data_IF_299738062037
#
_entry.id   IF_299738062037
#
_cell.length_a   1.000
_cell.length_b   1.000
_cell.length_c   1.000
_cell.angle_alpha   90.00
_cell.angle_beta   90.00
_cell.angle_gamma   90.00
#
_symmetry.space_group_name_H-M   'P 1'
#
loop_
_entity.id
_entity.type
_entity.pdbx_description
1 polymer ?
#
# COMPACT_ATOMS: atom_id res chain seq x y z
N UNK A 1 -3.64 -19.26 5.60
CA UNK A 1 -3.83 -18.37 4.27
C UNK A 1 -4.49 -17.20 5.34
N UNK A 2 -5.88 -17.37 5.60
CA UNK A 2 -6.69 -16.91 6.25
C UNK A 2 -5.92 -16.08 7.27
N UNK A 3 -5.38 -16.67 8.56
CA UNK A 3 -4.63 -16.11 9.40
C UNK A 3 -3.75 -14.77 9.48
N UNK A 4 -3.08 -15.01 7.80
CA UNK A 4 -2.12 -13.41 7.68
C UNK A 4 -3.09 -12.79 6.75
N UNK A 5 -3.49 -11.79 6.73
CA UNK A 5 -3.88 -11.24 5.26
C UNK A 5 -2.90 -10.80 4.85
N UNK A 6 -1.85 -10.47 5.20
CA UNK A 6 -0.81 -9.59 4.06
C UNK A 6 -0.37 -10.93 2.83
N UNK A 7 -0.56 -12.07 3.40
CA UNK A 7 0.04 -13.30 2.65
C UNK A 7 -1.14 -13.41 1.70
N UNK A 8 -2.30 -13.17 1.33
CA UNK A 8 -3.01 -12.88 -0.33
C UNK A 8 -2.80 -12.50 -0.73
N UNK A 9 -1.39 -11.48 -0.99
CA UNK A 9 -1.30 -10.10 -1.94
C UNK A 9 0.48 -11.01 -2.65
N UNK A 10 0.87 -12.21 -1.75
CA UNK A 10 1.61 -12.78 -2.29
C UNK A 10 1.24 -14.24 -3.45
N UNK A 11 2.07 -14.47 -4.77
CA UNK A 11 1.31 -15.06 -5.15
C UNK A 11 2.21 -16.51 -4.71
N UNK A 12 1.11 -17.96 -4.76
CA UNK A 12 0.98 -18.83 -4.27
C UNK A 12 1.48 -19.41 -4.88
N UNK A 13 2.60 -20.32 -5.25
CA UNK A 13 3.31 -20.91 -6.23
C UNK A 13 4.33 -22.27 -5.16
N UNK A 14 4.46 -22.44 -4.66
CA UNK A 14 4.94 -23.98 -3.66
C UNK A 14 4.80 -24.77 -4.55
N UNK A 15 3.34 -24.79 -4.70
CA UNK A 15 2.88 -26.36 -5.32
C UNK A 15 3.63 -26.59 -6.44
N UNK A 16 3.89 -25.33 -7.31
CA UNK A 16 4.51 -25.35 -8.59
C UNK A 16 5.89 -25.93 -8.78
N UNK A 17 6.51 -25.78 -7.39
CA UNK A 17 8.08 -25.82 -7.03
C UNK A 17 8.20 -27.63 -7.17
N UNK A 18 7.39 -27.96 -6.56
CA UNK A 18 7.59 -29.46 -6.61
C UNK A 18 7.16 -29.78 -7.58
N UNK A 19 6.81 -29.15 -8.77
CA UNK A 19 7.10 -29.75 -9.96
C UNK A 19 8.32 -29.32 -10.90
N UNK A 20 9.02 -29.90 -11.58
CA UNK A 20 10.09 -29.20 -12.21
C UNK A 20 9.41 -28.66 -13.41
N UNK A 21 8.18 -28.94 -14.09
CA UNK A 21 7.91 -28.32 -15.55
C UNK A 21 7.41 -26.95 -15.13
N UNK A 22 7.60 -26.53 -13.75
CA UNK A 22 6.69 -24.61 -13.42
C UNK A 22 7.75 -23.97 -13.04
N UNK A 23 9.13 -24.32 -12.99
CA UNK A 23 10.20 -23.44 -12.57
C UNK A 23 10.80 -22.68 -13.44
N UNK A 24 10.52 -22.29 -14.64
CA UNK A 24 9.98 -20.81 -15.38
C UNK A 24 9.16 -20.33 -14.63
N UNK A 25 7.98 -20.72 -14.58
CA UNK A 25 6.55 -19.66 -13.50
C UNK A 25 6.87 -19.18 -12.47
N UNK A 26 7.80 -20.26 -11.87
CA UNK A 26 8.05 -19.47 -10.44
C UNK A 26 9.27 -18.08 -10.41
N UNK A 27 9.99 -18.59 -11.48
CA UNK A 27 10.64 -17.36 -11.37
C UNK A 27 10.53 -16.61 -11.85
N UNK A 28 9.31 -16.24 -13.16
CA UNK A 28 8.81 -15.06 -13.49
C UNK A 28 7.98 -14.62 -12.44
N UNK A 29 7.22 -14.87 -11.80
CA UNK A 29 6.60 -14.56 -10.65
C UNK A 29 7.83 -14.10 -9.54
N UNK A 30 8.47 -14.88 -9.05
CA UNK A 30 9.60 -14.08 -8.36
C UNK A 30 10.36 -12.82 -8.41
N UNK A 31 10.49 -12.19 -10.09
CA UNK A 31 10.93 -11.27 -10.50
C UNK A 31 9.81 -10.35 -10.48
N UNK A 32 8.54 -10.69 -10.72
CA UNK A 32 7.70 -9.65 -10.97
C UNK A 32 7.56 -9.10 -9.58
N UNK A 33 7.37 -9.91 -8.51
CA UNK A 33 7.28 -9.71 -6.94
C UNK A 33 8.72 -8.78 -6.50
N UNK A 34 9.60 -9.28 -6.83
CA UNK A 34 10.96 -8.52 -6.63
C UNK A 34 10.93 -6.79 -7.54
N UNK A 35 10.38 -7.00 -9.21
CA UNK A 35 10.51 -5.54 -9.63
C UNK A 35 9.29 -4.94 -9.32
N UNK A 36 8.26 -5.39 -8.46
CA UNK A 36 7.48 -4.43 -7.42
C UNK A 36 7.87 -3.73 -6.39
N UNK A 37 8.27 -4.40 -5.60
CA UNK A 37 8.99 -4.02 -4.44
C UNK A 37 9.81 -2.68 -4.61
N UNK A 38 10.75 -3.06 -5.65
CA UNK A 38 11.70 -2.20 -5.92
C UNK A 38 11.21 -0.45 -6.60
N UNK A 39 9.71 -0.53 -7.03
CA UNK A 39 9.07 0.43 -7.79
C UNK A 39 9.16 1.63 -7.42
N UNK A 40 9.38 2.58 -7.19
CA UNK A 40 9.37 4.12 -6.76
C UNK A 40 8.14 4.80 -7.42
N UNK A 41 7.18 5.57 -6.75
CA UNK A 41 6.13 6.60 -7.41
C UNK A 41 6.52 7.89 -7.09
N UNK A 42 6.02 8.87 -8.31
CA UNK A 42 6.39 10.10 -7.91
C UNK A 42 5.66 10.73 -6.89
N UNK A 43 6.29 11.53 -6.24
CA UNK A 43 5.33 12.13 -5.15
C UNK A 43 4.56 12.74 -5.49
N UNK A 44 4.10 13.52 -6.73
CA UNK A 44 3.20 13.93 -7.40
C UNK A 44 1.77 13.12 -7.96
N UNK A 45 2.27 11.73 -8.20
CA UNK A 45 1.23 10.58 -8.46
C UNK A 45 0.63 10.58 -7.02
N UNK A 46 1.68 10.64 -5.35
CA UNK A 46 1.30 9.91 -4.74
C UNK A 46 0.26 10.90 -4.01
N UNK A 47 0.23 12.27 -4.56
CA UNK A 47 -0.49 13.52 -3.67
C UNK A 47 -1.64 13.48 -4.91
N UNK A 48 -1.66 13.37 -5.87
CA UNK A 48 -2.84 13.14 -6.76
C UNK A 48 -4.00 12.02 -6.49
N UNK A 49 -3.34 10.60 -5.68
CA UNK A 49 -3.85 9.97 -5.48
C UNK A 49 -4.47 10.14 -4.14
N UNK A 50 -3.87 10.68 -2.90
CA UNK A 50 -4.26 11.08 -2.28
C UNK A 50 -5.63 11.85 -2.44
N UNK A 51 -5.63 12.91 -3.24
CA UNK A 51 -6.54 13.99 -3.48
C UNK A 51 -8.23 13.26 -3.83
N UNK A 52 -7.82 12.45 -4.80
CA UNK A 52 -8.95 11.58 -5.20
C UNK A 52 -9.45 10.46 -4.09
N UNK A 53 -8.64 9.53 -3.63
CA UNK A 53 -9.28 9.01 -2.46
C UNK A 53 -9.94 9.47 -1.53
N UNK A 54 -9.65 10.98 -0.77
CA UNK A 54 -10.68 11.59 -0.20
C UNK A 54 -11.52 12.28 -0.66
N UNK A 55 -11.35 12.61 -1.98
CA UNK A 55 -12.96 13.12 -2.70
C UNK A 55 -13.91 12.03 -2.57
N UNK A 56 -13.43 10.21 -2.63
CA UNK A 56 -14.02 9.85 -3.34
C UNK A 56 -15.27 9.49 -1.83
N UNK A 57 -14.14 8.76 -0.31
CA UNK A 57 -13.99 8.72 0.97
C UNK A 57 -13.56 9.61 1.77
N UNK A 58 -14.13 10.79 1.93
CA UNK A 58 -13.33 11.38 3.50
C UNK A 58 -12.75 10.72 4.41
N UNK A 59 -12.18 11.60 5.49
CA UNK A 59 -11.36 10.83 6.36
C UNK A 59 -13.21 11.60 7.46
N UNK A 60 -12.92 10.56 8.69
CA UNK A 60 -14.29 10.70 9.82
C UNK A 60 -13.77 11.92 10.54
N UNK A 61 -15.02 12.51 10.82
CA UNK A 61 -15.17 13.41 12.12
C UNK A 61 -15.22 12.92 13.18
N UNK A 62 -13.73 13.09 13.72
CA UNK A 62 -13.85 12.49 15.36
C UNK A 62 -13.54 13.13 16.56
N UNK A 63 -14.43 12.88 17.21
CA UNK A 63 -14.87 14.20 18.71
C UNK A 63 -14.33 15.90 18.21
N UNK A 64 -15.08 16.16 17.09
CA UNK A 64 -15.35 17.34 16.52
C UNK A 64 -13.58 17.79 15.78
N UNK A 65 -13.14 16.96 15.56
CA UNK A 65 -11.94 16.98 14.60
C UNK A 65 -11.98 16.82 13.26
N UNK A 66 -11.80 17.43 12.65
CA UNK A 66 -11.57 17.63 11.04
C UNK A 66 -10.17 16.86 10.84
N UNK A 67 -10.62 15.62 10.65
CA UNK A 67 -8.92 14.54 10.06
C UNK A 67 -8.93 14.95 8.76
N UNK A 68 -7.36 15.32 8.35
CA UNK A 68 -7.24 15.62 6.51
C UNK A 68 -5.90 15.29 6.37
N UNK A 69 -5.70 14.78 4.84
CA UNK A 69 -4.38 14.23 5.14
C UNK A 69 -3.76 15.52 3.73
N UNK A 70 -2.76 15.99 4.17
CA UNK A 70 -2.55 17.08 3.50
C UNK A 70 -1.71 16.90 2.35
N UNK A 71 -0.76 15.90 2.29
CA UNK A 71 0.24 15.27 1.39
C UNK A 71 1.21 14.06 1.43
N UNK A 72 1.50 13.45 0.47
CA UNK A 72 2.25 12.08 0.73
C UNK A 72 3.09 11.68 0.01
N UNK A 73 4.33 11.09 0.56
CA UNK A 73 5.47 10.27 -0.59
C UNK A 73 5.62 9.30 -0.21
N UNK A 74 6.05 8.09 -1.28
CA UNK A 74 6.87 7.43 -0.83
C UNK A 74 8.38 7.52 -0.53
N UNK A 75 8.21 7.66 1.17
CA UNK A 75 9.91 7.43 1.75
C UNK A 75 10.82 6.60 1.60
N UNK A 76 10.18 4.73 0.94
CA UNK A 76 11.05 3.54 1.09
C UNK A 76 10.46 2.85 0.00
N UNK A 77 11.39 2.42 -1.10
CA UNK A 77 10.85 1.99 -1.87
C UNK A 77 11.15 0.32 -2.09
N UNK A 78 12.15 -0.55 -1.07
CA UNK A 78 11.94 -1.86 -0.49
C UNK A 78 11.76 -2.43 0.95
N UNK A 79 10.79 -2.70 1.09
CA UNK A 79 9.09 -2.80 0.96
C UNK A 79 9.15 -1.12 0.39
N UNK A 80 8.11 -1.14 -0.43
CA UNK A 80 7.19 0.54 0.19
C UNK A 80 6.55 0.82 0.91
N UNK A 81 7.12 1.64 1.68
CA UNK A 81 6.55 2.96 2.68
C UNK A 81 6.35 4.09 2.12
N UNK A 82 4.81 4.50 2.69
CA UNK A 82 4.56 5.81 2.43
C UNK A 82 4.12 6.59 3.27
N UNK A 83 4.49 8.16 3.49
CA UNK A 83 4.74 9.06 4.42
C UNK A 83 3.44 9.70 4.39
N UNK A 84 2.13 9.79 4.73
CA UNK A 84 0.71 10.53 4.61
C UNK A 84 0.67 11.83 5.58
N UNK A 85 0.64 12.75 5.28
CA UNK A 85 1.42 13.98 6.57
C UNK A 85 0.08 14.68 6.77
N UNK A 86 -0.67 14.15 7.89
CA UNK A 86 -2.04 14.60 8.53
C UNK A 86 -1.75 16.21 9.58
N UNK A 87 -3.28 16.37 9.69
CA UNK A 87 -3.30 17.18 11.25
C UNK A 87 -3.35 16.72 12.71
N UNK A 88 -3.85 14.89 11.71
CA UNK A 88 -4.04 14.40 13.24
C UNK A 88 -3.89 12.77 13.05
N UNK A 89 -2.19 13.22 12.56
CA UNK A 89 -2.06 11.18 12.33
C UNK A 89 -2.30 9.84 13.32
N UNK A 90 -2.68 10.71 14.83
CA UNK A 90 -2.93 9.34 15.74
C UNK A 90 -4.78 8.87 15.93
N UNK A 91 -4.94 9.71 15.26
CA UNK A 91 -6.15 9.95 15.45
C UNK A 91 -7.17 9.53 14.09
N UNK A 92 -6.27 8.38 13.35
CA UNK A 92 -6.77 8.29 11.97
C UNK A 92 -7.18 6.53 12.15
N UNK A 93 -8.86 6.14 11.79
CA UNK A 93 -8.90 4.92 12.12
C UNK A 93 -8.27 3.93 11.44
N UNK A 94 -8.18 2.85 11.91
CA UNK A 94 -7.74 1.67 11.03
C UNK A 94 -8.44 1.21 10.10
N UNK A 95 -9.54 1.39 10.12
CA UNK A 95 -10.44 1.46 8.67
C UNK A 95 -10.44 2.23 7.78
N UNK A 96 -9.60 3.26 8.18
CA UNK A 96 -9.29 4.24 6.65
C UNK A 96 -8.03 3.94 6.15
N UNK A 97 -7.17 3.73 7.06
CA UNK A 97 -5.77 3.41 6.69
C UNK A 97 -6.04 2.15 6.06
N UNK A 98 -7.13 1.25 6.17
CA UNK A 98 -6.76 -0.07 5.25
C UNK A 98 -7.63 0.04 3.56
N UNK A 99 -8.56 1.57 4.06
CA UNK A 99 -9.02 1.66 2.68
C UNK A 99 -8.07 2.90 1.51
N UNK A 100 -6.85 3.42 2.11
CA UNK A 100 -6.24 3.83 1.47
C UNK A 100 -4.71 2.89 1.15
N UNK A 101 -4.80 1.85 1.85
CA UNK A 101 -3.68 1.17 1.51
C UNK A 101 -4.51 0.37 0.18
N UNK A 102 -5.23 -0.31 0.61
CA UNK A 102 -6.57 -1.23 -0.85
C UNK A 102 -6.45 0.12 -1.80
N UNK A 103 -6.77 1.32 -1.79
CA UNK A 103 -7.20 2.05 -2.59
C UNK A 103 -5.62 2.25 -4.02
N UNK A 104 -4.78 2.14 -2.72
CA UNK A 104 -3.31 2.71 -3.52
C UNK A 104 -3.16 1.27 -4.19
N UNK A 105 -3.04 0.05 -3.93
CA UNK A 105 -2.70 -1.15 -4.47
C UNK A 105 -3.85 -1.22 -5.86
N UNK A 106 -4.86 -0.82 -5.69
CA UNK A 106 -6.03 -0.30 -6.77
C UNK A 106 -5.40 0.37 -8.37
N UNK A 107 -4.93 1.20 -7.86
CA UNK A 107 -4.14 2.36 -8.50
C UNK A 107 -3.18 2.31 -8.76
N UNK A 108 -2.29 1.52 -7.92
CA UNK A 108 -0.45 1.56 -8.28
C UNK A 108 -0.23 0.07 -9.14
N UNK A 109 -1.24 -1.10 -8.09
CA UNK A 109 -0.86 -2.01 -8.30
C UNK A 109 0.23 -2.86 -6.98
N UNK A 110 1.37 -3.03 -7.12
CA UNK A 110 2.19 -3.63 -6.02
C UNK A 110 1.75 -5.02 -5.58
N UNK A 111 1.26 -6.07 -6.90
CA UNK A 111 1.06 -7.36 -6.48
C UNK A 111 1.92 -7.96 -5.57
N UNK A 112 1.50 -8.83 -4.79
CA UNK A 112 2.54 -9.47 -3.88
C UNK A 112 3.35 -8.98 -3.53
N UNK A 113 3.11 -7.82 -3.10
CA UNK A 113 4.19 -6.88 -1.99
C UNK A 113 3.47 -6.04 -0.96
N UNK A 114 3.74 -6.43 0.06
CA UNK A 114 3.32 -5.60 1.15
C UNK A 114 3.81 -4.19 1.14
N UNK A 115 2.63 -3.54 2.01
CA UNK A 115 3.09 -1.70 1.37
C UNK A 115 2.48 -1.80 3.47
N UNK A 116 3.65 -0.58 3.42
CA UNK A 116 3.18 0.25 4.67
C UNK A 116 2.71 1.56 4.68
N UNK A 117 1.81 2.42 5.44
CA UNK A 117 1.69 3.24 5.19
C UNK A 117 1.79 4.20 6.63
N UNK A 118 2.87 5.22 6.59
CA UNK A 118 3.16 5.72 8.04
C UNK A 118 2.08 7.42 7.96
N UNK A 119 1.93 7.15 8.77
CA UNK A 119 0.81 8.71 9.35
C UNK A 119 2.16 10.18 10.32
N UNK A 120 1.72 10.75 9.44
CA UNK A 120 2.92 11.59 10.54
C UNK A 120 2.47 12.71 10.42
N UNK A 121 2.83 13.76 11.65
CA UNK A 121 2.28 15.06 12.04
C UNK A 121 2.51 15.83 10.84
N UNK A 122 1.72 17.05 10.32
CA UNK A 122 2.41 17.88 9.30
C UNK A 122 3.15 19.00 10.33
N UNK A 123 3.76 19.48 9.94
CA UNK A 123 4.67 20.82 10.69
C UNK A 123 4.51 21.92 9.91
#
# INVERSE_FOLDING_TARGET
IGQYPMLAYYPILFISVAHNLRTREVLKTSLEVFTERQRKLKTSDVNDFIKKAMAYHSPPILKGKNITIKYGAQVHHSPPIFALFSNYPNDIPVQYKRYLENSLRDRFGFNGVPIKISFRENK
#
